data_IF_903737072062
#
_entry.id   IF_903737072062
#
_cell.length_a   1.000
_cell.length_b   1.000
_cell.length_c   1.000
_cell.angle_alpha   90.00
_cell.angle_beta   90.00
_cell.angle_gamma   90.00
#
_symmetry.space_group_name_H-M   'P 1'
#
loop_
_entity.id
_entity.type
_entity.pdbx_description
1 polymer ?
#
# COMPACT_ATOMS: atom_id res chain seq x y z
N UNK A 1 12.03 -0.92 13.19
CA UNK A 1 11.17 -1.25 12.45
C UNK A 1 11.23 -0.07 11.56
N UNK A 2 11.17 1.34 11.66
CA UNK A 2 10.87 2.49 10.86
C UNK A 2 12.48 2.56 9.39
N UNK A 3 13.57 1.32 10.10
CA UNK A 3 14.77 1.22 8.82
C UNK A 3 15.43 -0.20 8.96
N UNK A 4 14.29 -0.74 8.75
CA UNK A 4 14.04 -2.19 9.13
C UNK A 4 12.95 -2.76 7.74
N UNK A 5 13.25 -4.13 7.48
CA UNK A 5 12.59 -4.70 6.52
C UNK A 5 10.98 -5.29 7.83
N UNK A 6 10.20 -4.53 7.35
CA UNK A 6 8.63 -5.13 7.95
C UNK A 6 8.68 -6.67 8.13
N UNK A 7 9.07 -7.61 6.74
CA UNK A 7 9.18 -8.72 7.04
C UNK A 7 9.81 -9.58 7.91
N UNK A 8 11.58 -8.90 8.45
CA UNK A 8 11.93 -9.15 9.36
C UNK A 8 11.60 -9.37 11.09
N UNK A 9 10.12 -8.46 10.96
CA UNK A 9 9.51 -7.71 12.16
C UNK A 9 8.46 -7.79 12.73
N UNK A 10 7.43 -8.03 11.64
CA UNK A 10 6.36 -8.40 12.01
C UNK A 10 5.60 -9.80 12.46
N UNK A 11 5.09 -9.63 13.70
CA UNK A 11 4.18 -10.48 14.41
C UNK A 11 2.87 -11.17 13.11
N UNK A 12 3.05 -12.24 12.94
CA UNK A 12 1.76 -13.14 12.09
C UNK A 12 0.98 -12.72 12.44
N UNK A 13 -0.21 -12.33 11.12
CA UNK A 13 -1.83 -12.25 11.78
C UNK A 13 -1.65 -10.77 12.06
N UNK A 14 -1.15 -10.12 12.43
CA UNK A 14 -1.52 -8.23 12.15
C UNK A 14 -1.99 -7.50 11.51
N UNK A 15 -1.39 -7.97 10.28
CA UNK A 15 -1.80 -7.55 8.76
C UNK A 15 -2.64 -7.31 7.86
N UNK A 16 -3.02 -7.66 6.69
CA UNK A 16 -3.97 -7.57 5.60
C UNK A 16 -4.91 -8.90 5.63
N UNK A 17 -4.00 -9.79 6.36
CA UNK A 17 -5.32 -11.25 6.81
C UNK A 17 -4.85 -11.59 5.17
N UNK A 18 -5.80 -12.89 5.31
CA UNK A 18 -6.30 -13.91 4.36
C UNK A 18 -6.89 -13.24 3.02
N UNK A 19 -7.18 -12.13 3.51
CA UNK A 19 -8.88 -11.52 2.79
C UNK A 19 -8.26 -10.60 1.92
N UNK A 20 -7.54 -10.08 2.17
CA UNK A 20 -6.74 -9.34 1.10
C UNK A 20 -5.40 -9.77 -0.36
N UNK A 21 -5.86 -11.40 -0.62
CA UNK A 21 -4.64 -11.85 -1.57
C UNK A 21 -5.24 -11.40 -2.98
N UNK A 22 -4.44 -11.03 -3.90
CA UNK A 22 -4.56 -10.75 -4.90
C UNK A 22 -4.57 -11.99 -5.75
N UNK A 23 -6.08 -12.84 -6.01
CA UNK A 23 -6.53 -13.63 -6.65
C UNK A 23 -7.82 -14.43 -6.78
N UNK A 24 -8.11 -13.87 -5.25
CA UNK A 24 -9.62 -14.12 -4.64
C UNK A 24 -10.49 -13.59 -5.74
N UNK A 25 -11.18 -13.85 -6.25
CA UNK A 25 -12.70 -13.00 -6.61
C UNK A 25 -13.59 -12.48 -5.38
N UNK A 26 -12.78 -11.21 -4.73
CA UNK A 26 -13.46 -11.20 -3.75
C UNK A 26 -14.66 -9.93 -3.50
N UNK A 27 -16.00 -11.18 -3.63
CA UNK A 27 -17.07 -10.75 -3.66
C UNK A 27 -17.46 -9.45 -2.97
N UNK A 28 -18.18 -9.09 -3.53
CA UNK A 28 -18.55 -6.70 -3.11
C UNK A 28 -18.91 -7.25 -1.40
N UNK A 29 -17.49 -7.31 -0.74
CA UNK A 29 -18.29 -6.94 0.64
C UNK A 29 -17.00 -6.16 0.89
N UNK A 30 -17.95 -4.88 1.53
CA UNK A 30 -17.44 -3.82 1.80
C UNK A 30 -16.36 -4.43 3.49
N UNK A 31 -15.57 -4.40 2.61
CA UNK A 31 -13.78 -5.19 3.65
C UNK A 31 -14.51 -3.73 4.47
N UNK A 32 -15.45 -3.14 5.48
CA UNK A 32 -15.43 -2.46 6.93
C UNK A 32 -14.49 -3.33 7.65
N UNK A 33 -13.57 -2.63 8.23
CA UNK A 33 -12.86 -3.54 9.79
C UNK A 33 -11.27 -4.23 9.67
N UNK A 34 -10.79 -3.13 8.55
CA UNK A 34 -9.43 -4.11 9.45
C UNK A 34 -8.72 -2.98 10.14
N UNK A 35 -8.11 -3.57 10.96
CA UNK A 35 -7.39 -2.75 11.87
C UNK A 35 -6.56 -1.78 11.51
N UNK A 36 -5.85 -1.17 12.57
CA UNK A 36 -4.93 -0.36 12.15
C UNK A 36 -3.24 -0.74 11.94
N UNK A 37 -3.16 -1.20 10.53
CA UNK A 37 -1.87 -1.41 9.86
C UNK A 37 -0.69 -0.90 9.91
N UNK A 38 0.11 -1.46 9.68
CA UNK A 38 1.61 -1.05 10.10
C UNK A 38 1.90 -1.83 8.52
N UNK A 39 2.19 -0.62 7.21
CA UNK A 39 2.58 -1.03 6.25
C UNK A 39 3.69 -0.75 5.66
N UNK A 40 4.77 -1.28 4.76
CA UNK A 40 5.63 -0.49 3.71
C UNK A 40 5.78 -0.56 2.17
N UNK A 41 6.13 0.62 2.23
CA UNK A 41 6.48 0.96 0.72
C UNK A 41 7.59 0.48 -0.02
N UNK A 42 6.89 -0.78 -0.96
CA UNK A 42 7.78 -1.56 -1.70
C UNK A 42 7.52 -1.16 -3.30
N UNK A 43 6.27 -0.46 -3.81
CA UNK A 43 7.04 0.02 -5.22
C UNK A 43 6.10 1.24 -5.27
N UNK A 44 6.01 2.29 -6.24
CA UNK A 44 5.72 3.63 -6.05
C UNK A 44 5.61 3.21 -7.81
N UNK A 45 4.22 3.77 -8.41
CA UNK A 45 4.07 3.76 -9.92
C UNK A 45 2.81 5.38 -9.91
N UNK A 46 3.82 6.72 -10.94
CA UNK A 46 2.63 7.07 -11.45
C UNK A 46 1.62 6.48 -12.79
N UNK A 47 0.54 7.01 -12.28
CA UNK A 47 -0.78 6.10 -13.48
C UNK A 47 -1.35 7.45 -14.13
N UNK A 48 -1.01 8.02 -15.08
CA UNK A 48 -1.62 8.82 -15.65
C UNK A 48 -3.13 7.95 -16.55
N UNK A 49 -4.17 9.29 -16.55
CA UNK A 49 -5.59 8.79 -17.01
C UNK A 49 -5.41 9.69 -18.35
N UNK A 50 -6.04 8.71 -19.48
CA UNK A 50 -5.87 10.06 -20.33
C UNK A 50 -6.94 11.11 -20.42
N UNK A 51 -7.46 11.49 -19.28
CA UNK A 51 -8.43 12.19 -19.18
C UNK A 51 -8.43 13.00 -18.18
N UNK A 52 -6.71 13.43 -17.74
CA UNK A 52 -6.28 14.33 -17.22
C UNK A 52 -6.41 13.89 -15.41
N UNK A 53 -6.61 12.86 -15.29
CA UNK A 53 -6.53 12.25 -13.37
C UNK A 53 -5.14 11.17 -12.94
N UNK A 54 -4.29 12.30 -12.57
CA UNK A 54 -3.50 10.83 -12.17
C UNK A 54 -3.64 10.45 -10.42
N UNK A 55 -2.99 8.94 -11.07
CA UNK A 55 -2.79 8.47 -9.38
C UNK A 55 -2.37 7.62 -9.43
N UNK A 56 -1.15 7.67 -8.16
CA UNK A 56 0.01 6.74 -7.67
C UNK A 56 -0.83 5.40 -7.31
N UNK A 57 0.07 4.38 -7.70
CA UNK A 57 -0.74 3.10 -7.29
C UNK A 57 1.33 2.69 -6.71
N UNK A 58 0.57 2.02 -5.42
CA UNK A 58 1.62 1.89 -4.32
C UNK A 58 1.37 0.19 -4.27
N UNK A 59 2.40 -0.48 -4.16
CA UNK A 59 2.73 -1.68 -3.33
C UNK A 59 3.04 -1.56 -2.40
N UNK A 60 1.79 -2.30 -1.19
CA UNK A 60 2.32 -2.67 -0.14
C UNK A 60 2.75 -3.61 0.31
N UNK A 61 3.43 -3.90 1.57
CA UNK A 61 3.99 -4.90 2.62
C UNK A 61 2.99 -4.75 4.11
N UNK A 62 2.72 -5.31 4.35
CA UNK A 62 2.70 -5.86 5.62
C UNK A 62 3.37 -6.43 6.60
N UNK A 63 4.60 -7.08 6.22
CA UNK A 63 5.86 -7.85 6.58
C UNK A 63 5.62 -9.20 5.92
N UNK A 64 4.32 -10.02 5.49
CA UNK A 64 4.03 -11.32 5.34
C UNK A 64 3.01 -11.53 3.68
N UNK A 65 1.95 -10.53 3.54
CA UNK A 65 1.51 -10.30 2.37
C UNK A 65 1.78 -8.85 1.51
N UNK A 66 1.21 -8.52 0.34
CA UNK A 66 1.61 -7.47 -0.30
C UNK A 66 0.12 -6.90 -1.05
N UNK A 67 -0.04 -6.02 -1.13
CA UNK A 67 -1.51 -5.86 -1.44
C UNK A 67 -0.95 -4.49 -2.36
N UNK A 68 -2.12 -4.36 -3.87
CA UNK A 68 -2.13 -2.82 -4.35
C UNK A 68 -2.85 -2.12 -3.82
N UNK A 69 -2.58 -0.48 -4.13
CA UNK A 69 -3.48 0.43 -3.46
C UNK A 69 -2.89 1.65 -4.64
N UNK A 70 -4.10 2.04 -4.32
CA UNK A 70 -4.26 3.33 -5.12
C UNK A 70 -4.42 4.84 -4.23
N UNK A 71 -4.05 5.86 -4.96
CA UNK A 71 -4.02 7.56 -3.91
C UNK A 71 -4.18 8.06 -5.21
N UNK A 72 -5.49 9.19 -5.20
CA UNK A 72 -4.99 10.37 -6.08
C UNK A 72 -4.17 11.66 -6.02
N UNK A 73 -3.63 12.01 -7.23
CA UNK A 73 -2.51 12.72 -6.83
C UNK A 73 -3.12 13.90 -5.94
N UNK A 74 -4.29 14.50 -6.00
CA UNK A 74 -4.47 15.83 -5.21
C UNK A 74 -4.45 15.03 -3.43
N UNK A 75 -5.15 13.94 -3.11
CA UNK A 75 -4.86 13.46 -2.19
C UNK A 75 -3.20 13.09 -1.57
N UNK A 76 -2.18 12.54 -2.37
CA UNK A 76 -1.09 12.47 -2.38
C UNK A 76 0.00 13.74 -2.14
N UNK A 77 -0.24 15.18 -2.40
CA UNK A 77 0.47 16.12 -2.17
C UNK A 77 -0.69 16.81 -1.07
N UNK A 78 -2.23 16.65 -0.65
CA UNK A 78 -2.02 17.03 0.56
C UNK A 78 -1.47 16.27 1.74
N UNK A 79 -1.30 15.10 1.57
CA UNK A 79 -0.62 14.29 2.30
C UNK A 79 1.09 14.87 2.64
N UNK A 80 1.48 15.76 1.55
CA UNK A 80 3.18 15.94 0.51
C UNK A 80 4.15 14.74 0.31
N UNK A 81 3.04 13.43 0.36
CA UNK A 81 3.48 12.34 -0.71
C UNK A 81 4.03 13.02 -2.16
N UNK A 82 5.43 13.72 -1.97
CA UNK A 82 6.11 13.40 -3.60
C UNK A 82 6.39 12.20 -4.31
N UNK A 83 6.84 12.00 -5.84
CA UNK A 83 7.46 11.03 -6.21
C UNK A 83 8.72 10.02 -5.60
N UNK A 84 9.22 11.25 -4.58
CA UNK A 84 10.03 10.91 -3.90
C UNK A 84 9.76 10.14 -2.66
N UNK A 85 8.76 9.56 -2.49
CA UNK A 85 8.75 8.27 -0.71
C UNK A 85 9.53 7.78 -1.22
N UNK A 86 10.63 7.31 -0.60
CA UNK A 86 11.79 6.47 -0.47
C UNK A 86 11.21 4.93 -0.32
N UNK A 87 11.42 3.95 -0.69
CA UNK A 87 11.91 2.59 -1.09
C UNK A 87 11.64 2.20 0.12
N UNK A 88 10.65 1.31 1.07
CA UNK A 88 10.42 0.85 2.38
C UNK A 88 10.02 2.33 3.36
N UNK A 89 9.77 3.03 2.95
CA UNK A 89 8.69 4.03 3.77
C UNK A 89 7.55 2.90 4.71
N UNK A 90 7.75 3.67 5.80
CA UNK A 90 6.38 3.18 6.54
C UNK A 90 5.44 4.48 6.27
N UNK A 91 3.81 3.48 6.55
CA UNK A 91 2.66 4.01 6.49
C UNK A 91 1.65 3.14 7.48
N UNK A 92 1.07 3.99 8.22
CA UNK A 92 -0.41 3.72 9.08
C UNK A 92 -1.35 3.43 8.19
N UNK A 93 -2.16 2.61 8.16
CA UNK A 93 -3.60 2.21 7.02
C UNK A 93 -4.88 2.70 8.32
N UNK A 94 -5.75 3.61 8.36
CA UNK A 94 -6.87 2.89 9.51
C UNK A 94 -8.12 2.56 8.44
N UNK A 95 -8.35 1.58 8.81
CA UNK A 95 -9.96 1.10 7.94
C UNK A 95 -10.01 1.55 6.48
N UNK A 96 -8.76 1.12 5.68
CA UNK A 96 -8.73 1.26 4.51
C UNK A 96 -9.90 0.64 3.41
N UNK A 97 -10.56 1.23 2.72
CA UNK A 97 -11.76 1.08 1.49
C UNK A 97 -10.78 0.09 0.78
N UNK A 98 -11.34 -1.28 0.46
CA UNK A 98 -10.94 -2.44 -0.59
C UNK A 98 -12.06 -1.81 -1.88
N UNK A 99 -11.75 -1.93 -2.98
CA UNK A 99 -12.66 -1.98 -4.06
C UNK A 99 -11.77 -2.98 -5.19
N UNK A 100 -12.28 -3.77 -5.78
CA UNK A 100 -11.70 -5.03 -6.17
C UNK A 100 -10.22 -5.12 -6.11
N UNK A 101 -10.19 -5.35 -4.81
CA UNK A 101 -8.82 -5.96 -4.40
C UNK A 101 -7.38 -5.15 -4.17
N UNK A 102 -8.02 -3.86 -4.43
CA UNK A 102 -7.45 -2.90 -4.50
C UNK A 102 -7.64 -1.91 -3.09
N UNK A 103 -6.99 -1.59 -2.51
CA UNK A 103 -6.53 -0.78 -1.74
C UNK A 103 -7.00 0.72 -1.86
N UNK A 104 -8.01 1.48 -1.51
CA UNK A 104 -8.00 3.15 -1.32
C UNK A 104 -7.68 3.83 -0.43
N UNK A 105 -6.74 5.06 -0.98
CA UNK A 105 -6.04 5.57 0.26
C UNK A 105 -6.41 6.91 -0.55
N UNK A 106 -6.71 7.42 1.26
CA UNK A 106 -7.26 8.92 1.77
C UNK A 106 -6.82 9.41 2.89
N UNK A 107 -6.93 10.91 2.61
CA UNK A 107 -6.43 11.61 3.31
C UNK A 107 -6.14 11.44 5.12
N UNK A 108 -7.58 10.59 5.31
CA UNK A 108 -7.70 10.38 6.86
C UNK A 108 -8.01 9.33 7.14
N UNK A 109 -7.26 8.23 6.25
CA UNK A 109 -7.10 6.73 6.25
C UNK A 109 -5.45 6.33 6.48
N UNK A 110 -4.93 7.60 6.05
CA UNK A 110 -2.83 7.12 5.73
C UNK A 110 -2.56 8.32 6.92
N UNK A 111 -1.59 7.62 7.58
CA UNK A 111 -0.18 8.37 8.49
C UNK A 111 0.79 8.41 7.75
N UNK A 112 1.39 8.38 7.40
CA UNK A 112 3.26 8.42 6.69
C UNK A 112 4.08 8.43 7.97
N UNK A 113 4.67 7.72 8.36
CA UNK A 113 5.80 7.27 9.10
C UNK A 113 7.16 7.70 8.54
N UNK A 114 7.42 7.87 7.38
CA UNK A 114 8.83 7.65 6.78
C UNK A 114 9.65 6.77 6.80
N UNK A 115 10.78 7.54 6.57
CA UNK A 115 12.12 6.28 6.86
C UNK A 115 12.47 5.33 5.67
N UNK A 116 13.13 4.61 5.45
CA UNK A 116 13.58 3.94 4.37
C UNK A 116 14.25 2.20 4.93
N UNK A 117 14.24 1.28 3.89
CA UNK A 117 15.33 0.23 3.77
C UNK A 117 16.15 -0.08 2.39
N UNK A 118 16.81 0.42 2.96
CA UNK A 118 17.85 0.53 1.28
C UNK A 118 18.09 -0.81 1.21
N UNK A 119 18.03 -1.61 2.12
CA UNK A 119 18.37 -3.55 1.85
C UNK A 119 17.36 -3.73 1.27
N UNK A 120 15.84 -3.29 1.12
CA UNK A 120 14.71 -3.94 0.66
C UNK A 120 15.01 -4.41 -1.08
N UNK A 121 15.12 -5.64 -0.87
CA UNK A 121 15.29 -6.37 -2.16
C UNK A 121 13.63 -6.52 -3.08
N UNK A 122 14.20 -5.44 -4.07
CA UNK A 122 12.76 -5.27 -4.91
C UNK A 122 12.40 -6.60 -5.29
N UNK A 123 11.00 -7.14 -4.62
CA UNK A 123 10.59 -8.36 -4.82
C UNK A 123 9.79 -8.02 -6.23
N UNK A 124 10.87 -8.06 -7.40
CA UNK A 124 10.03 -8.37 -8.99
C UNK A 124 9.68 -9.58 -9.31
N UNK A 125 8.29 -9.63 -8.43
CA UNK A 125 7.37 -11.11 -8.97
C UNK A 125 6.75 -10.27 -10.74
N UNK A 126 7.25 -10.20 -11.42
CA UNK A 126 6.37 -9.32 -12.39
C UNK A 126 5.25 -10.20 -12.78
N UNK A 127 4.67 -9.88 -12.25
CA UNK A 127 3.15 -9.74 -12.65
C UNK A 127 2.69 -8.64 -13.91
N UNK A 128 2.85 -9.49 -15.13
CA UNK A 128 2.24 -9.13 -16.67
C UNK A 128 0.65 -9.00 -16.06
N UNK A 129 0.39 -7.96 -16.10
CA UNK A 129 -1.29 -7.31 -16.47
C UNK A 129 -1.86 -8.07 -17.97
N UNK A 130 -2.57 -9.18 -17.75
CA UNK A 130 -3.39 -9.55 -18.84
C UNK A 130 -4.82 -9.27 -18.81
#
# INVERSE_FOLDING_TARGET
ILGSDLSDSMIHGTGFGSDIIPNQETTENNIQGLPTILVQVVALTEVAQPHGNIFLKFRLSDGENIADAIMQEQVANALKLSLSVEHGSKMVLFNPHIRHGVLILEVHNVVILGGSCPDLKENQTAYKWR
#
